data_IF_483990382058
#
_entry.id   IF_483990382058
#
_cell.length_a   1.000
_cell.length_b   1.000
_cell.length_c   1.000
_cell.angle_alpha   90.00
_cell.angle_beta   90.00
_cell.angle_gamma   90.00
#
_symmetry.space_group_name_H-M   'P 1'
#
loop_
_entity.id
_entity.type
_entity.pdbx_description
1 polymer ?
#
# COMPACT_ATOMS: atom_id res chain seq x y z
N UNK A 1 18.18 0.09 9.73
CA UNK A 1 18.49 0.71 8.69
C UNK A 1 17.02 0.56 7.63
N UNK A 2 16.73 1.66 7.24
CA UNK A 2 15.36 1.90 6.83
C UNK A 2 15.51 1.06 5.22
N UNK A 3 14.28 0.56 5.22
CA UNK A 3 13.62 0.04 3.47
C UNK A 3 13.67 0.75 2.58
N UNK A 4 14.85 1.20 1.67
CA UNK A 4 14.37 2.17 0.49
C UNK A 4 13.24 1.39 -0.59
N UNK A 5 12.47 2.32 -0.44
CA UNK A 5 11.24 1.63 -1.70
C UNK A 5 11.41 2.95 -3.11
N UNK A 6 10.92 2.51 -4.64
CA UNK A 6 10.66 3.43 -5.08
C UNK A 6 9.92 4.13 -5.31
N UNK A 7 9.77 5.35 -6.08
CA UNK A 7 8.58 6.49 -5.85
C UNK A 7 9.20 8.23 -5.26
N UNK A 8 10.77 8.10 -4.88
CA UNK A 8 11.32 8.85 -3.96
C UNK A 8 12.11 10.04 -5.44
N UNK A 9 11.33 10.48 -6.34
CA UNK A 9 11.16 11.21 -7.23
C UNK A 9 11.99 12.46 -6.65
N UNK A 10 11.48 13.29 -5.71
CA UNK A 10 12.42 14.44 -5.11
C UNK A 10 13.59 13.87 -4.76
N UNK A 11 14.18 12.71 -4.08
CA UNK A 11 15.34 12.89 -3.70
C UNK A 11 16.34 11.89 -4.82
N UNK A 12 15.92 12.24 -5.88
CA UNK A 12 16.69 11.45 -7.43
C UNK A 12 16.77 12.75 -7.79
N UNK A 13 15.74 13.82 -8.06
CA UNK A 13 15.68 15.54 -8.62
C UNK A 13 17.07 16.13 -8.17
N UNK A 14 16.91 15.88 -6.22
CA UNK A 14 17.87 16.77 -5.40
C UNK A 14 19.53 15.95 -6.07
N UNK A 15 19.25 14.82 -6.12
CA UNK A 15 20.85 13.98 -5.95
C UNK A 15 21.52 14.75 -7.75
N UNK A 16 20.73 14.54 -8.47
CA UNK A 16 21.19 14.55 -10.18
C UNK A 16 20.92 15.88 -10.64
N UNK A 17 20.60 16.98 -9.62
CA UNK A 17 20.48 18.24 -9.94
C UNK A 17 19.63 18.33 -11.27
N UNK A 18 18.39 17.61 -11.77
CA UNK A 18 17.38 17.80 -12.56
C UNK A 18 16.49 17.96 -12.22
N UNK A 19 15.42 18.69 -12.52
CA UNK A 19 14.40 19.42 -11.96
C UNK A 19 12.82 17.90 -12.29
N UNK A 20 12.19 18.17 -10.95
CA UNK A 20 11.27 16.73 -11.04
C UNK A 20 10.23 16.86 -12.13
N UNK A 21 10.22 17.47 -13.18
CA UNK A 21 8.60 17.64 -14.18
C UNK A 21 10.16 16.96 -15.58
N UNK A 22 11.52 16.65 -15.66
CA UNK A 22 12.08 16.05 -16.18
C UNK A 22 12.51 14.48 -16.24
N UNK A 23 11.43 14.13 -15.63
CA UNK A 23 11.93 12.56 -14.80
C UNK A 23 11.04 11.77 -15.28
N UNK A 24 11.04 10.77 -15.99
CA UNK A 24 9.95 9.73 -15.80
C UNK A 24 10.44 8.46 -14.77
N UNK A 25 9.39 8.42 -13.90
CA UNK A 25 9.23 7.69 -12.72
C UNK A 25 9.35 6.29 -13.04
N UNK A 26 10.40 5.55 -13.26
CA UNK A 26 10.08 3.81 -13.91
C UNK A 26 10.54 2.95 -12.46
N UNK A 27 10.81 3.55 -11.19
CA UNK A 27 10.87 3.30 -10.22
C UNK A 27 9.46 2.75 -9.04
N UNK A 28 8.33 2.42 -9.89
CA UNK A 28 6.80 2.17 -9.19
C UNK A 28 6.31 1.39 -10.05
N UNK A 29 5.57 0.67 -9.07
CA UNK A 29 4.66 -0.28 -10.26
C UNK A 29 2.88 0.20 -10.70
N UNK A 30 3.14 1.73 -10.47
CA UNK A 30 1.70 2.54 -10.18
C UNK A 30 1.74 2.65 -11.89
N UNK A 31 0.35 2.28 -12.17
CA UNK A 31 -0.26 2.57 -13.67
C UNK A 31 -0.29 3.44 -14.08
N UNK A 32 -0.17 4.46 -14.99
CA UNK A 32 0.32 5.29 -15.34
C UNK A 32 -1.03 6.13 -16.12
N UNK A 33 -1.89 5.13 -16.59
CA UNK A 33 -3.56 4.81 -17.18
C UNK A 33 -4.54 4.95 -15.97
N UNK A 34 -4.31 5.64 -15.02
CA UNK A 34 -4.76 5.74 -13.66
C UNK A 34 -6.55 5.60 -13.81
N UNK A 35 -7.08 5.32 -12.41
CA UNK A 35 -8.48 5.29 -12.66
C UNK A 35 -9.19 6.81 -12.38
N UNK A 36 -10.48 6.61 -13.54
CA UNK A 36 -11.13 7.69 -13.63
C UNK A 36 -12.24 8.22 -12.56
N UNK A 37 -11.51 8.77 -11.19
CA UNK A 37 -11.93 9.18 -10.02
C UNK A 37 -12.88 10.04 -10.16
N UNK A 38 -14.52 9.67 -9.98
CA UNK A 38 -15.65 10.55 -9.69
C UNK A 38 -15.36 11.99 -8.93
N UNK A 39 -16.46 12.64 -9.16
CA UNK A 39 -16.20 14.18 -8.34
C UNK A 39 -16.89 12.94 -7.05
N UNK A 40 -16.16 13.28 -5.83
CA UNK A 40 -16.08 12.84 -4.23
C UNK A 40 -17.00 14.19 -3.85
N UNK A 41 -18.09 13.80 -3.36
CA UNK A 41 -18.32 15.10 -2.02
C UNK A 41 -17.50 15.35 -1.17
N UNK A 42 -17.98 16.73 -0.73
CA UNK A 42 -16.92 17.12 -0.10
C UNK A 42 -16.86 16.49 1.54
N UNK A 43 -18.22 16.28 2.08
CA UNK A 43 -18.27 15.59 2.70
C UNK A 43 -17.53 14.25 3.47
N UNK A 44 -17.58 13.82 2.39
CA UNK A 44 -16.69 12.30 2.68
C UNK A 44 -15.27 13.13 3.26
N UNK A 45 -14.71 14.00 3.03
CA UNK A 45 -13.31 14.61 3.39
C UNK A 45 -13.41 14.80 4.98
N UNK A 46 -14.63 15.74 5.25
CA UNK A 46 -14.81 15.86 6.55
C UNK A 46 -15.49 14.53 7.90
N UNK A 47 -15.89 13.89 7.36
CA UNK A 47 -16.50 12.87 7.91
C UNK A 47 -15.70 11.80 8.50
N UNK A 48 -15.62 10.99 9.63
CA UNK A 48 -14.75 10.04 9.91
C UNK A 48 -15.43 9.02 9.06
N UNK A 49 -14.16 7.62 9.02
CA UNK A 49 -14.96 6.92 8.04
C UNK A 49 -16.11 5.97 9.49
N UNK A 50 -17.19 5.13 8.94
CA UNK A 50 -18.09 4.41 9.44
C UNK A 50 -17.97 3.17 9.41
N UNK A 51 -18.10 1.86 10.27
CA UNK A 51 -18.10 0.54 10.23
C UNK A 51 -19.76 0.20 9.79
N UNK A 52 -19.68 -0.34 8.83
CA UNK A 52 -20.28 -0.88 7.48
C UNK A 52 -20.92 -0.35 6.62
N UNK A 53 -19.96 0.72 6.34
CA UNK A 53 -20.98 1.45 5.58
C UNK A 53 -21.05 1.05 3.97
N UNK A 54 -21.16 0.21 3.78
CA UNK A 54 -21.33 -0.99 2.75
C UNK A 54 -19.99 -1.48 1.74
N UNK A 55 -18.64 -0.59 2.02
CA UNK A 55 -17.81 -1.06 1.66
C UNK A 55 -17.54 -2.86 1.46
N UNK A 56 -17.28 -3.01 2.12
CA UNK A 56 -17.41 -4.66 2.57
C UNK A 56 -17.95 -5.50 1.54
N UNK A 57 -19.53 -5.36 1.73
CA UNK A 57 -20.13 -5.75 0.91
C UNK A 57 -20.03 -5.80 -0.95
N UNK A 58 -19.63 -4.14 -1.22
CA UNK A 58 -19.70 -3.99 -2.53
C UNK A 58 -17.88 -5.04 -3.14
N UNK A 59 -17.06 -4.79 -1.85
CA UNK A 59 -15.61 -5.57 -2.26
C UNK A 59 -15.85 -7.08 -2.34
N UNK A 60 -16.94 -7.76 -1.94
CA UNK A 60 -16.94 -9.18 -1.78
C UNK A 60 -17.63 -9.33 -3.11
N UNK A 61 -18.85 -8.84 -3.62
CA UNK A 61 -19.42 -9.08 -4.70
C UNK A 61 -18.26 -8.76 -5.67
N UNK A 62 -17.37 -7.50 -5.88
CA UNK A 62 -16.43 -7.33 -6.90
C UNK A 62 -15.42 -8.63 -7.47
N UNK A 63 -14.93 -8.87 -5.51
CA UNK A 63 -13.63 -10.07 -6.05
C UNK A 63 -14.33 -11.78 -6.12
N UNK A 64 -15.51 -11.67 -5.66
CA UNK A 64 -16.34 -13.24 -5.84
C UNK A 64 -15.90 -14.07 -4.59
N UNK A 65 -15.42 -13.25 -3.56
CA UNK A 65 -15.62 -13.70 -2.02
C UNK A 65 -16.44 -13.47 -0.94
N UNK A 66 -16.32 -14.45 0.41
CA UNK A 66 -17.31 -14.35 1.34
C UNK A 66 -16.75 -13.52 2.25
N UNK A 67 -15.52 -13.51 2.43
CA UNK A 67 -15.07 -12.39 3.66
C UNK A 67 -13.36 -11.65 2.83
N UNK A 68 -13.86 -10.71 3.44
CA UNK A 68 -12.53 -9.64 3.05
C UNK A 68 -11.96 -8.63 4.58
N UNK A 69 -11.00 -7.92 4.79
CA UNK A 69 -11.11 -7.07 5.95
C UNK A 69 -10.15 -5.78 5.12
N UNK A 70 -10.79 -4.67 5.07
CA UNK A 70 -10.28 -3.29 4.68
C UNK A 70 -9.61 -2.77 5.17
N UNK A 71 -8.12 -2.63 4.42
CA UNK A 71 -6.92 -2.36 5.24
C UNK A 71 -6.11 -0.65 4.59
N UNK A 72 -5.69 -0.46 5.64
CA UNK A 72 -4.62 0.81 4.78
C UNK A 72 -3.59 0.65 4.36
N UNK A 73 -3.66 -0.16 2.96
CA UNK A 73 -2.31 -0.63 2.21
C UNK A 73 -2.21 -1.60 2.78
N UNK A 74 -1.69 -2.59 2.15
CA UNK A 74 -0.54 -3.44 2.31
C UNK A 74 0.38 -3.81 2.61
N UNK A 75 0.85 -2.61 3.20
CA UNK A 75 1.94 -2.72 4.42
C UNK A 75 1.32 -2.50 5.58
N UNK A 76 0.42 -1.96 5.75
CA UNK A 76 -0.26 -2.42 6.97
C UNK A 76 -0.82 -3.46 7.23
N UNK A 77 -1.10 -4.50 6.99
CA UNK A 77 -1.48 -5.80 7.07
C UNK A 77 0.15 -6.39 7.16
N UNK A 78 0.72 -6.23 6.09
CA UNK A 78 2.24 -6.90 6.66
C UNK A 78 3.44 -6.66 7.87
N UNK A 79 3.07 -5.66 8.46
CA UNK A 79 3.33 -5.19 9.51
C UNK A 79 2.67 -5.77 10.87
N UNK A 80 1.27 -5.77 10.59
CA UNK A 80 0.43 -6.27 11.33
C UNK A 80 0.76 -7.79 11.79
N UNK A 81 0.86 -8.65 10.70
CA UNK A 81 0.99 -10.18 10.28
C UNK A 81 1.82 -10.73 11.53
N UNK A 82 3.04 -10.33 12.24
CA UNK A 82 3.71 -10.93 12.92
C UNK A 82 2.63 -11.00 14.52
N UNK A 83 2.11 -10.15 14.56
CA UNK A 83 1.25 -9.69 16.28
C UNK A 83 0.22 -10.55 15.86
N UNK A 84 -0.31 -11.41 14.98
CA UNK A 84 -1.38 -12.40 14.81
C UNK A 84 -0.75 -13.60 15.03
N UNK A 85 0.25 -14.16 15.52
CA UNK A 85 0.64 -14.96 15.85
C UNK A 85 1.14 -15.43 17.31
N UNK A 86 1.84 -16.54 17.87
CA UNK A 86 2.61 -16.60 19.15
C UNK A 86 4.24 -17.04 18.19
N UNK A 87 5.19 -16.78 18.37
CA UNK A 87 6.49 -17.10 18.46
C UNK A 87 6.30 -18.48 17.40
N UNK A 88 6.92 -18.49 16.17
CA UNK A 88 6.97 -19.53 15.20
C UNK A 88 8.05 -19.08 14.22
N UNK A 89 8.10 -20.11 13.48
CA UNK A 89 8.81 -20.06 11.84
C UNK A 89 8.50 -19.53 11.24
N UNK A 90 8.69 -19.06 10.38
CA UNK A 90 8.36 -18.54 8.85
C UNK A 90 9.08 -18.42 7.79
N UNK A 91 9.05 -19.24 6.90
CA UNK A 91 9.31 -18.79 5.44
C UNK A 91 8.72 -17.31 4.40
N UNK A 92 10.30 -17.00 4.10
CA UNK A 92 9.93 -15.75 3.43
C UNK A 92 11.09 -16.24 2.16
N UNK A 93 10.40 -16.20 1.01
CA UNK A 93 11.22 -16.36 -0.12
C UNK A 93 12.35 -14.71 -0.48
N UNK A 94 13.14 -15.29 -1.51
CA UNK A 94 14.16 -14.33 -1.92
C UNK A 94 14.46 -14.40 -3.14
N UNK A 95 14.30 -13.45 -4.19
CA UNK A 95 13.79 -12.32 -3.78
C UNK A 95 12.37 -11.98 -3.59
N UNK A 96 12.08 -10.84 -2.43
CA UNK A 96 10.35 -10.64 -2.43
C UNK A 96 10.66 -8.93 -1.69
N UNK A 97 9.20 -8.30 -1.51
CA UNK A 97 9.43 -7.30 -0.72
C UNK A 97 10.09 -6.71 0.49
N UNK A 98 10.67 -6.24 0.71
CA UNK A 98 12.10 -6.41 1.69
C UNK A 98 11.12 -6.43 3.16
N UNK A 99 9.81 -5.50 3.05
CA UNK A 99 9.07 -5.32 4.53
C UNK A 99 8.76 -6.95 5.17
N UNK A 100 7.96 -7.83 4.45
CA UNK A 100 8.03 -8.99 5.08
C UNK A 100 9.30 -9.39 5.83
N UNK A 101 10.46 -9.85 5.16
CA UNK A 101 11.33 -10.22 6.06
C UNK A 101 11.97 -9.20 7.37
N UNK A 102 11.28 -7.52 7.16
CA UNK A 102 11.57 -6.83 8.40
C UNK A 102 10.50 -6.83 8.74
N UNK A 103 9.44 -7.27 8.88
CA UNK A 103 8.16 -7.43 9.91
C UNK A 103 8.51 -8.85 10.71
N UNK A 104 8.75 -9.60 10.29
CA UNK A 104 8.81 -10.99 10.63
C UNK A 104 10.25 -11.20 11.64
N UNK A 105 11.18 -10.64 11.39
CA UNK A 105 12.29 -10.92 12.53
C UNK A 105 12.06 -9.75 13.55
N UNK A 106 10.94 -8.89 13.64
CA UNK A 106 10.83 -8.46 15.29
C UNK A 106 10.96 -9.49 16.26
#
# INVERSE_FOLDING_TARGET
MVLEHGGNLRQASIHYNIPINNWLDLSTGINPNGWKVPLIPATTWSSLPEDHDGLEAIACEYYNTEQLLPIAGSQAAIQILPMLRRPCHVGVLHPSYGEHEHAWKR
#
